data_IF_812818953046
#
_entry.id   IF_812818953046
#
_cell.length_a   1.000
_cell.length_b   1.000
_cell.length_c   1.000
_cell.angle_alpha   90.00
_cell.angle_beta   90.00
_cell.angle_gamma   90.00
#
_symmetry.space_group_name_H-M   'P 1'
#
loop_
_entity.id
_entity.type
_entity.pdbx_description
1 polymer ?
#
# COMPACT_ATOMS: atom_id res chain seq x y z
N UNK A 1 18.31 -17.10 -41.77
CA UNK A 1 18.40 -17.71 -40.85
C UNK A 1 19.67 -17.91 -39.77
N UNK A 2 19.12 -18.26 -38.45
CA UNK A 2 20.23 -18.27 -37.30
C UNK A 2 21.28 -19.33 -37.22
N UNK A 3 22.68 -19.00 -37.12
CA UNK A 3 23.45 -19.62 -36.58
C UNK A 3 24.22 -19.40 -35.28
N UNK A 4 23.02 -20.50 -34.68
CA UNK A 4 22.68 -20.62 -32.92
C UNK A 4 23.85 -21.70 -32.38
N UNK A 5 24.95 -22.14 -32.72
CA UNK A 5 25.78 -23.36 -32.93
C UNK A 5 26.91 -23.32 -32.60
N UNK A 6 27.70 -22.38 -32.17
CA UNK A 6 29.08 -22.37 -31.47
C UNK A 6 29.13 -22.00 -30.06
N UNK A 7 28.01 -22.40 -29.51
CA UNK A 7 28.31 -21.93 -27.39
C UNK A 7 28.18 -22.92 -26.37
N UNK A 8 28.13 -24.87 -27.21
CA UNK A 8 27.82 -25.64 -26.69
C UNK A 8 29.15 -27.05 -26.78
N UNK A 9 29.99 -26.08 -26.28
CA UNK A 9 31.19 -26.96 -26.55
C UNK A 9 32.60 -26.63 -24.97
N UNK A 10 31.73 -26.72 -23.89
CA UNK A 10 32.63 -26.98 -22.56
C UNK A 10 32.11 -27.51 -21.53
N UNK A 11 31.68 -28.72 -21.95
CA UNK A 11 31.03 -29.69 -20.25
C UNK A 11 31.69 -31.21 -20.54
N UNK A 12 33.10 -30.61 -19.15
CA UNK A 12 33.42 -32.13 -19.20
C UNK A 12 32.71 -33.09 -18.06
N UNK A 13 32.68 -34.04 -18.65
CA UNK A 13 31.76 -35.15 -17.91
C UNK A 13 32.32 -35.36 -16.48
N UNK A 14 31.86 -36.13 -15.60
CA UNK A 14 32.75 -37.16 -14.35
C UNK A 14 32.99 -36.01 -13.47
N UNK A 15 32.09 -36.02 -12.50
CA UNK A 15 32.03 -37.36 -11.56
C UNK A 15 30.72 -37.25 -10.16
N UNK A 16 30.21 -38.20 -10.40
CA UNK A 16 29.18 -38.91 -9.96
C UNK A 16 29.98 -39.91 -8.66
N UNK A 17 30.08 -39.37 -7.56
CA UNK A 17 30.08 -40.28 -6.74
C UNK A 17 29.67 -39.96 -5.10
N UNK A 18 28.57 -40.88 -4.51
CA UNK A 18 27.34 -40.44 -3.71
C UNK A 18 28.51 -41.01 -2.20
N UNK A 19 28.17 -40.12 -1.42
CA UNK A 19 27.97 -41.00 -0.15
C UNK A 19 27.61 -40.19 1.12
N UNK A 20 26.48 -41.24 1.76
CA UNK A 20 25.66 -41.18 2.66
C UNK A 20 25.68 -40.38 4.18
N UNK A 21 24.80 -39.67 4.17
CA UNK A 21 24.61 -39.43 5.90
C UNK A 21 23.87 -38.19 6.37
N UNK A 22 22.80 -38.80 7.09
CA UNK A 22 21.84 -37.68 7.68
C UNK A 22 22.79 -37.28 8.84
N UNK A 23 23.26 -36.19 8.97
CA UNK A 23 23.60 -35.32 9.83
C UNK A 23 22.80 -34.09 10.30
N UNK A 24 21.49 -34.29 10.80
CA UNK A 24 20.75 -32.65 11.26
C UNK A 24 21.91 -32.21 12.49
N UNK A 25 22.58 -31.58 12.23
CA UNK A 25 23.66 -30.66 12.81
C UNK A 25 22.29 -29.43 13.35
N UNK A 26 22.01 -30.17 14.82
CA UNK A 26 21.61 -29.25 15.82
C UNK A 26 22.30 -28.06 15.96
N UNK A 27 22.79 -27.02 15.49
CA UNK A 27 23.50 -25.93 16.04
C UNK A 27 23.22 -25.57 17.47
N UNK A 28 23.01 -25.68 18.03
CA UNK A 28 23.09 -25.58 19.29
C UNK A 28 23.95 -24.63 20.21
N UNK A 29 23.99 -23.08 19.48
CA UNK A 29 24.52 -22.09 19.80
C UNK A 29 24.47 -21.77 20.95
N UNK A 30 25.01 -22.55 22.39
CA UNK A 30 24.54 -21.64 23.27
C UNK A 30 25.16 -20.32 23.60
N UNK A 31 24.07 -19.11 23.29
CA UNK A 31 24.42 -17.78 23.70
C UNK A 31 22.41 -17.15 23.81
N UNK A 32 22.48 -17.13 24.94
CA UNK A 32 21.27 -15.75 24.88
C UNK A 32 21.17 -15.31 23.65
N UNK A 33 20.07 -14.96 23.55
CA UNK A 33 19.52 -13.90 22.40
C UNK A 33 18.81 -14.76 21.04
N UNK A 34 17.31 -14.08 20.91
CA UNK A 34 16.33 -13.99 20.13
C UNK A 34 16.60 -14.81 18.77
N UNK A 35 15.52 -16.26 18.94
CA UNK A 35 14.46 -15.94 17.79
C UNK A 35 13.53 -17.24 17.89
N UNK A 36 12.56 -17.13 17.68
CA UNK A 36 11.44 -17.69 18.05
C UNK A 36 11.28 -18.19 16.45
N UNK A 37 11.03 -19.29 15.99
CA UNK A 37 10.80 -20.32 14.47
C UNK A 37 9.31 -20.33 14.51
N UNK A 38 8.85 -18.83 13.54
CA UNK A 38 7.73 -18.34 13.07
C UNK A 38 6.93 -19.14 11.88
N UNK A 39 6.11 -20.14 11.80
CA UNK A 39 5.36 -20.67 11.22
C UNK A 39 4.63 -19.87 10.45
N UNK A 40 4.51 -20.22 8.80
CA UNK A 40 3.96 -19.33 7.69
C UNK A 40 2.30 -18.91 8.10
N UNK A 41 1.64 -18.47 8.59
CA UNK A 41 0.75 -18.08 9.03
C UNK A 41 0.10 -17.09 9.68
N UNK A 42 -0.46 -16.17 9.13
CA UNK A 42 -0.99 -14.69 9.28
C UNK A 42 -0.38 -13.88 9.87
N UNK A 43 0.52 -12.47 8.57
CA UNK A 43 0.69 -11.51 8.79
C UNK A 43 0.02 -10.87 10.01
N UNK A 44 -0.60 -11.01 11.09
CA UNK A 44 -0.93 -9.84 12.18
C UNK A 44 -0.07 -9.12 12.41
N UNK A 45 0.17 -8.07 11.43
CA UNK A 45 1.16 -7.00 11.70
C UNK A 45 1.14 -6.16 13.11
N UNK A 46 1.51 -7.00 14.58
CA UNK A 46 1.70 -6.49 15.60
C UNK A 46 2.85 -5.29 15.65
N UNK A 47 2.28 -4.09 15.64
CA UNK A 47 3.04 -2.98 15.50
C UNK A 47 2.96 -1.60 14.71
N UNK A 48 2.05 -0.63 15.15
CA UNK A 48 2.17 0.78 15.46
C UNK A 48 1.50 1.14 16.42
N UNK A 49 2.23 2.13 16.75
CA UNK A 49 2.05 3.82 17.28
C UNK A 49 0.27 3.56 16.92
N UNK A 50 -0.73 3.96 17.60
CA UNK A 50 -2.38 4.70 17.57
C UNK A 50 -1.85 5.42 16.27
N UNK A 51 -2.27 4.88 15.14
CA UNK A 51 -2.91 5.80 13.17
C UNK A 51 -4.06 6.18 13.64
N UNK A 52 -4.98 5.99 14.50
CA UNK A 52 -6.30 5.89 14.09
C UNK A 52 -7.03 5.47 13.40
N UNK A 53 -6.43 3.98 12.96
CA UNK A 53 -7.07 3.03 11.81
C UNK A 53 -6.81 1.65 12.35
N UNK A 54 -7.79 1.09 11.97
CA UNK A 54 -7.82 -0.36 11.81
C UNK A 54 -7.16 -1.24 10.22
N UNK A 55 -7.02 -2.23 9.85
CA UNK A 55 -6.67 -2.98 8.41
C UNK A 55 -8.13 -4.52 8.64
N UNK A 56 -8.14 -4.81 7.92
CA UNK A 56 -8.69 -6.31 8.01
C UNK A 56 -9.06 -6.25 6.34
N UNK A 57 -8.10 -7.39 5.93
CA UNK A 57 -7.81 -7.31 4.42
C UNK A 57 -8.18 -5.91 3.60
N UNK A 58 -8.91 -5.36 2.40
CA UNK A 58 -8.80 -4.25 2.14
C UNK A 58 -9.67 -3.39 2.58
N UNK A 59 -10.45 -3.48 3.67
CA UNK A 59 -10.81 -2.48 4.39
C UNK A 59 -10.45 -1.65 5.71
N UNK A 60 -10.36 -0.47 5.69
CA UNK A 60 -9.79 0.25 6.41
C UNK A 60 -11.36 0.81 7.46
N UNK A 61 -11.40 0.71 8.87
CA UNK A 61 -11.79 1.13 9.67
C UNK A 61 -11.06 2.20 10.63
N UNK A 62 -11.38 3.54 10.48
CA UNK A 62 -11.10 4.75 10.61
C UNK A 62 -11.72 5.45 11.59
N UNK A 63 -10.95 6.16 12.85
CA UNK A 63 -11.69 7.17 13.90
C UNK A 63 -10.83 8.73 13.39
N UNK A 64 -12.10 9.68 13.13
CA UNK A 64 -12.12 10.72 12.52
C UNK A 64 -11.81 11.66 13.95
N UNK A 65 -11.99 11.20 14.93
CA UNK A 65 -11.77 12.01 15.99
C UNK A 65 -9.85 11.72 16.25
N UNK A 66 -9.33 10.71 16.08
CA UNK A 66 -7.79 10.92 15.93
C UNK A 66 -7.20 11.73 15.19
N UNK A 67 -6.17 12.38 15.89
CA UNK A 67 -5.31 13.61 15.31
C UNK A 67 -4.74 13.88 13.59
N UNK A 68 -4.41 12.46 13.41
CA UNK A 68 -4.23 12.05 11.84
C UNK A 68 -5.07 12.67 11.01
N UNK A 69 -6.55 12.21 11.40
CA UNK A 69 -7.81 12.90 10.36
C UNK A 69 -8.46 14.16 10.23
N UNK A 70 -7.70 14.67 11.58
CA UNK A 70 -8.16 16.46 11.83
C UNK A 70 -8.38 17.17 10.42
N UNK A 71 -8.05 17.05 9.10
CA UNK A 71 -8.06 17.18 8.02
C UNK A 71 -9.91 17.46 7.06
N UNK A 72 -10.04 16.02 7.95
CA UNK A 72 -11.48 15.72 7.13
C UNK A 72 -12.57 16.44 8.40
N UNK A 73 -12.41 16.86 9.58
CA UNK A 73 -13.33 17.55 10.46
C UNK A 73 -14.11 18.33 10.21
N UNK A 74 -13.97 19.47 8.84
CA UNK A 74 -14.91 20.05 8.27
C UNK A 74 -14.95 20.06 6.64
N UNK A 75 -16.44 20.52 6.14
CA UNK A 75 -16.67 20.26 4.80
C UNK A 75 -15.88 20.73 3.67
N UNK A 76 -14.82 20.57 2.94
CA UNK A 76 -14.33 20.84 2.11
C UNK A 76 -12.69 20.38 2.53
N UNK A 77 -12.40 20.13 3.83
CA UNK A 77 -11.71 19.03 4.12
C UNK A 77 -11.35 18.06 3.58
N UNK A 78 -9.70 17.95 3.24
CA UNK A 78 -9.35 16.95 2.11
C UNK A 78 -7.77 16.39 2.84
N UNK A 79 -7.77 15.27 2.39
CA UNK A 79 -6.02 14.65 2.86
C UNK A 79 -5.51 13.79 1.74
N UNK A 80 -4.44 13.49 1.94
CA UNK A 80 -4.15 11.88 1.21
C UNK A 80 -3.43 11.47 2.30
N UNK A 81 -4.11 10.26 2.38
CA UNK A 81 -4.30 9.12 3.11
C UNK A 81 -2.84 7.94 2.98
N UNK A 82 -2.10 8.29 1.78
CA UNK A 82 -0.60 7.24 1.54
C UNK A 82 0.29 7.99 2.74
N UNK A 83 0.19 9.41 3.04
CA UNK A 83 1.02 9.72 4.15
C UNK A 83 0.91 9.07 5.76
N UNK A 84 0.10 8.36 5.91
CA UNK A 84 -0.49 8.03 7.09
C UNK A 84 -0.48 6.13 7.08
N UNK A 85 0.03 5.71 5.62
CA UNK A 85 -0.31 4.41 5.77
C UNK A 85 -2.17 4.01 4.94
N UNK A 86 -2.77 4.91 4.49
CA UNK A 86 -3.91 4.62 3.66
C UNK A 86 -3.85 4.84 2.42
N UNK A 87 -3.80 3.71 1.44
CA UNK A 87 -3.67 4.73 0.02
C UNK A 87 -4.98 5.32 -0.76
N UNK A 88 -5.58 6.31 -0.04
CA UNK A 88 -6.23 6.65 -0.63
C UNK A 88 -6.44 8.42 -0.63
N UNK A 89 -6.73 9.23 -1.31
CA UNK A 89 -7.29 10.31 -1.11
C UNK A 89 -8.83 10.51 -0.39
N UNK A 90 -8.68 11.36 0.32
CA UNK A 90 -10.12 11.89 1.30
C UNK A 90 -10.81 13.37 0.92
N UNK A 91 -11.78 13.13 0.92
CA UNK A 91 -12.54 14.75 0.61
C UNK A 91 -13.97 14.45 1.72
N UNK A 92 -14.23 15.29 2.59
CA UNK A 92 -15.13 15.70 3.42
C UNK A 92 -16.10 16.57 2.43
N UNK A 93 -17.74 15.22 1.78
CA UNK A 93 -18.26 16.74 0.67
C UNK A 93 -19.25 16.80 1.60
N UNK A 94 -19.73 16.41 2.80
CA UNK A 94 -20.33 17.41 3.78
C UNK A 94 -20.49 16.71 4.91
N UNK A 95 -21.14 17.11 6.19
CA UNK A 95 -21.07 16.36 7.29
C UNK A 95 -22.01 15.25 7.55
N UNK A 96 -22.28 14.33 7.10
CA UNK A 96 -22.53 13.14 6.54
C UNK A 96 -21.55 12.11 5.67
N UNK A 97 -20.84 13.12 4.87
CA UNK A 97 -20.38 11.74 3.82
C UNK A 97 -18.26 12.19 3.32
N UNK A 98 -18.43 11.47 3.34
CA UNK A 98 -16.88 11.05 2.86
C UNK A 98 -16.30 11.04 1.62
N UNK A 99 -15.95 11.28 0.82
CA UNK A 99 -15.62 10.67 -0.62
C UNK A 99 -14.19 10.08 -0.92
N UNK A 100 -13.87 8.96 -1.20
CA UNK A 100 -12.65 8.57 -1.42
C UNK A 100 -12.05 8.10 -2.47
N UNK A 101 -10.99 8.21 -3.20
CA UNK A 101 -10.36 7.97 -4.25
C UNK A 101 -8.84 7.39 -4.21
N UNK A 102 -8.66 6.88 -5.56
CA UNK A 102 -7.41 6.15 -6.06
C UNK A 102 -6.33 7.21 -5.44
N UNK A 103 -5.09 6.86 -4.95
CA UNK A 103 -3.99 7.90 -4.51
C UNK A 103 -2.73 7.98 -5.74
N UNK A 104 -2.87 6.84 -6.85
CA UNK A 104 -2.16 7.11 -7.47
C UNK A 104 -2.51 7.64 -9.10
N UNK A 105 -1.73 8.06 -9.37
CA UNK A 105 -2.18 9.36 -10.42
C UNK A 105 -1.89 8.57 -11.56
N UNK A 106 -3.16 8.01 -12.70
CA UNK A 106 -3.71 7.41 -13.92
C UNK A 106 -2.05 6.97 -14.74
N UNK A 107 -1.33 8.10 -14.69
CA UNK A 107 -0.45 8.19 -16.09
C UNK A 107 1.34 7.78 -15.52
N UNK A 108 1.45 8.16 -14.22
CA UNK A 108 3.11 7.97 -13.73
C UNK A 108 3.28 7.27 -12.54
N UNK A 109 2.14 7.07 -11.87
CA UNK A 109 2.38 6.48 -10.36
C UNK A 109 2.49 7.07 -9.19
N UNK A 110 2.23 8.78 -9.75
CA UNK A 110 2.63 9.32 -8.80
C UNK A 110 1.61 9.94 -7.91
N UNK A 111 1.86 9.98 -6.46
CA UNK A 111 0.85 10.02 -5.38
C UNK A 111 1.16 11.56 -4.58
N UNK A 112 1.77 12.58 -4.92
CA UNK A 112 1.70 13.78 -4.61
C UNK A 112 0.27 14.15 -5.04
N UNK A 113 -0.11 14.94 -4.41
CA UNK A 113 -1.39 15.61 -5.00
C UNK A 113 -1.81 16.71 -4.14
N UNK A 114 -2.25 17.84 -4.72
CA UNK A 114 -2.85 19.30 -4.42
C UNK A 114 -4.33 19.08 -4.51
N UNK A 115 -5.01 19.91 -3.74
CA UNK A 115 -6.50 19.70 -4.11
C UNK A 115 -7.08 21.59 -4.04
N UNK A 116 -7.95 21.85 -5.19
CA UNK A 116 -8.58 23.08 -4.94
C UNK A 116 -9.62 22.98 -6.14
N UNK A 117 -10.61 23.93 -6.08
CA UNK A 117 -11.25 24.23 -6.99
C UNK A 117 -12.35 23.50 -7.65
N UNK A 118 -12.61 22.19 -6.98
CA UNK A 118 -13.03 20.90 -7.12
C UNK A 118 -11.92 19.64 -8.03
N UNK A 119 -10.80 19.91 -7.58
CA UNK A 119 -9.64 19.65 -8.80
C UNK A 119 -8.85 19.00 -8.09
N UNK A 120 -8.35 17.22 -8.05
CA UNK A 120 -7.41 16.87 -7.48
C UNK A 120 -6.21 17.25 -8.68
N UNK A 121 -5.25 17.79 -8.35
CA UNK A 121 -3.67 17.94 -9.34
C UNK A 121 -2.90 17.32 -9.08
N UNK A 122 -2.45 16.40 -9.66
CA UNK A 122 -1.25 15.18 -9.47
C UNK A 122 -0.19 16.01 -9.02
N UNK A 123 1.36 16.29 -8.36
CA UNK A 123 2.19 16.83 -8.29
C UNK A 123 2.86 16.09 -9.21
N UNK A 124 4.12 16.40 -9.88
CA UNK A 124 5.18 16.03 -10.43
C UNK A 124 5.69 16.79 -11.30
N UNK A 125 7.25 17.12 -11.41
CA UNK A 125 8.58 18.05 -12.23
C UNK A 125 8.66 16.96 -13.52
N UNK A 126 7.82 16.24 -13.99
CA UNK A 126 7.84 15.66 -15.53
C UNK A 126 6.92 15.92 -16.52
N UNK A 127 7.30 15.75 -17.91
CA UNK A 127 6.64 16.61 -19.01
C UNK A 127 5.01 16.52 -19.08
N UNK A 128 3.90 15.77 -17.87
CA UNK A 128 2.70 15.42 -17.99
C UNK A 128 2.62 16.23 -16.26
N UNK A 129 2.94 17.54 -16.33
CA UNK A 129 2.84 18.13 -14.67
C UNK A 129 1.38 18.63 -14.84
N UNK A 130 1.07 18.09 -13.36
CA UNK A 130 0.07 19.17 -13.28
C UNK A 130 -1.78 18.54 -13.87
N UNK A 131 -1.66 17.22 -14.11
CA UNK A 131 -3.14 16.93 -14.69
C UNK A 131 -4.03 16.77 -13.55
N UNK A 132 -5.06 17.48 -13.99
CA UNK A 132 -6.06 17.61 -13.02
C UNK A 132 -7.32 16.80 -13.05
N UNK A 133 -8.09 16.38 -12.07
CA UNK A 133 -9.43 15.43 -12.08
C UNK A 133 -10.08 16.15 -11.49
N UNK A 134 -11.69 16.01 -11.79
CA UNK A 134 -12.51 16.31 -10.86
C UNK A 134 -12.75 15.40 -9.74
N UNK A 135 -13.21 15.69 -9.10
CA UNK A 135 -13.95 14.84 -7.34
C UNK A 135 -15.18 14.58 -7.71
N UNK A 136 -15.66 14.95 -8.50
CA UNK A 136 -17.21 14.73 -8.78
C UNK A 136 -16.96 13.08 -9.51
N UNK A 137 -16.75 12.02 -9.01
CA UNK A 137 -16.85 10.57 -9.62
C UNK A 137 -16.80 10.26 -11.24
N UNK A 138 -16.21 11.02 -11.94
CA UNK A 138 -16.60 11.21 -13.53
C UNK A 138 -15.25 11.29 -13.96
N UNK A 139 -13.98 11.61 -13.49
CA UNK A 139 -12.67 11.63 -14.06
C UNK A 139 -11.93 10.33 -14.00
N UNK A 140 -10.72 9.82 -14.06
CA UNK A 140 -10.27 8.60 -14.17
C UNK A 140 -9.57 8.13 -12.91
N UNK A 141 -10.04 8.81 -11.98
CA UNK A 141 -9.89 8.25 -10.32
C UNK A 141 -10.95 7.56 -9.88
N UNK A 142 -10.57 5.99 -9.75
CA UNK A 142 -11.76 5.53 -9.07
C UNK A 142 -12.14 6.15 -7.97
N UNK A 143 -13.71 6.09 -7.43
CA UNK A 143 -13.96 6.49 -6.28
C UNK A 143 -14.32 5.44 -5.77
N UNK A 144 -14.26 5.85 -4.43
CA UNK A 144 -14.35 4.91 -3.19
C UNK A 144 -15.88 5.26 -2.70
N UNK A 145 -16.48 4.69 -1.87
CA UNK A 145 -17.77 5.24 -1.14
C UNK A 145 -17.94 4.83 0.17
N UNK A 146 -17.14 5.19 1.09
CA UNK A 146 -17.12 5.01 2.64
C UNK A 146 -18.24 4.88 3.22
N UNK A 147 -18.64 4.28 4.21
CA UNK A 147 -19.71 4.67 5.00
C UNK A 147 -19.13 5.37 6.47
N UNK A 148 -20.05 6.48 6.22
CA UNK A 148 -19.74 7.37 7.83
C UNK A 148 -20.51 7.07 9.00
N UNK A 149 -20.34 6.94 10.09
CA UNK A 149 -21.47 6.14 11.02
C UNK A 149 -20.50 6.58 12.86
N UNK A 150 -21.32 8.32 12.85
CA UNK A 150 -20.79 9.05 13.67
C UNK A 150 -19.60 9.56 13.48
N UNK A 151 -18.05 9.08 14.22
CA UNK A 151 -16.99 9.54 13.85
C UNK A 151 -15.78 8.11 13.34
N UNK A 152 -17.04 7.03 12.99
CA UNK A 152 -16.52 5.77 12.30
C UNK A 152 -16.15 5.83 11.05
N UNK A 153 -15.47 5.88 9.95
CA UNK A 153 -15.72 6.09 8.71
C UNK A 153 -14.87 4.29 8.57
N UNK A 154 -15.86 3.74 7.35
CA UNK A 154 -15.31 2.70 7.21
C UNK A 154 -15.02 2.72 5.45
N UNK A 155 -13.44 2.61 5.15
CA UNK A 155 -13.37 2.72 3.50
C UNK A 155 -13.08 1.25 3.57
N UNK A 156 -13.23 0.70 1.53
CA UNK A 156 -12.77 -0.43 1.45
C UNK A 156 -12.46 -0.54 -0.18
N UNK A 157 -11.46 -0.40 0.30
CA UNK A 157 -10.76 -0.93 -1.45
C UNK A 157 -10.63 -1.79 -2.52
N UNK A 158 -11.15 -1.24 -3.93
CA UNK A 158 -11.86 -2.82 -4.66
C UNK A 158 -10.71 -2.55 -5.92
#
# INVERSE_FOLDING_TARGET
MKNRRSFLKEVCPTVAFAFFGLSFLEACSSGDDDAAIANPNNGGGTGNTDSGYTVNGNTYTIDLTHSNFSQLANTGGWMNGKNIGIPALFLRISSTEIQAYTNVCPHQGYTEWSYNNNLFKCANSGPTHGREFSDNCNSDLTCYNPNLNGDTLTLTIS
#
